data_IF_867439859045
#
_entry.id   IF_867439859045
#
_cell.length_a   1.000
_cell.length_b   1.000
_cell.length_c   1.000
_cell.angle_alpha   90.00
_cell.angle_beta   90.00
_cell.angle_gamma   90.00
#
_symmetry.space_group_name_H-M   'P 1'
#
loop_
_entity.id
_entity.type
_entity.pdbx_description
1 polymer ?
#
# COMPACT_ATOMS: atom_id res chain seq x y z
N UNK A 1 -5.05 -10.38 2.88
CA UNK A 1 -4.50 -8.94 2.80
C UNK A 1 -4.21 -8.23 1.61
N UNK A 2 -2.94 -8.84 0.71
CA UNK A 2 -3.20 -7.88 -0.58
C UNK A 2 -4.37 -8.45 -1.18
N UNK A 3 -4.79 -9.42 -0.89
CA UNK A 3 -6.52 -10.10 -1.60
C UNK A 3 -7.54 -8.90 -0.87
N UNK A 4 -7.44 -8.36 -0.06
CA UNK A 4 -8.52 -7.96 0.64
C UNK A 4 -8.40 -6.64 0.37
N UNK A 5 -7.03 -5.90 0.47
CA UNK A 5 -6.93 -4.59 -0.13
C UNK A 5 -6.77 -4.79 -1.01
N UNK A 6 -6.93 -5.80 -2.18
CA UNK A 6 -6.99 -5.78 -3.95
C UNK A 6 -8.43 -5.47 -4.00
N UNK A 7 -9.19 -6.39 -3.02
CA UNK A 7 -11.02 -6.16 -3.56
C UNK A 7 -11.29 -5.23 -2.94
N UNK A 8 -11.00 -4.84 -1.72
CA UNK A 8 -11.35 -3.55 -1.16
C UNK A 8 -11.19 -2.49 -2.46
N UNK A 9 -9.72 -1.98 -2.95
CA UNK A 9 -8.90 -1.39 -3.59
C UNK A 9 -9.90 -1.22 -5.04
N UNK A 10 -10.12 -2.48 -5.46
CA UNK A 10 -10.85 -2.78 -6.80
C UNK A 10 -12.26 -2.51 -6.44
N UNK A 11 -12.60 -2.42 -5.87
CA UNK A 11 -14.65 -2.37 -5.51
C UNK A 11 -14.32 -0.47 -5.04
N UNK A 12 -14.10 -0.43 -4.27
CA UNK A 12 -13.70 1.28 -3.96
C UNK A 12 -13.25 2.03 -5.00
N UNK A 13 -12.36 1.48 -6.13
CA UNK A 13 -11.47 2.24 -7.37
C UNK A 13 -12.93 2.05 -8.42
N UNK A 14 -13.64 1.08 -8.30
CA UNK A 14 -15.09 1.45 -9.12
C UNK A 14 -16.04 2.48 -8.39
N UNK A 15 -15.87 1.93 -7.39
CA UNK A 15 -17.11 3.39 -6.85
C UNK A 15 -16.20 4.70 -6.42
N UNK A 16 -15.48 5.11 -6.63
CA UNK A 16 -15.12 6.08 -6.25
C UNK A 16 -14.41 6.53 -7.31
N UNK A 17 -13.60 6.15 -8.63
CA UNK A 17 -13.74 6.91 -10.03
C UNK A 17 -15.03 7.18 -10.19
N UNK A 18 -16.50 6.48 -10.34
CA UNK A 18 -17.55 6.80 -10.77
C UNK A 18 -18.36 7.81 -9.83
N UNK A 19 -18.20 7.48 -8.33
CA UNK A 19 -18.58 9.23 -7.64
C UNK A 19 -17.66 10.43 -7.95
N UNK A 20 -16.47 10.61 -8.01
CA UNK A 20 -15.45 11.39 -8.06
C UNK A 20 -15.55 11.95 -9.94
N UNK A 21 -16.11 11.41 -10.92
CA UNK A 21 -16.37 11.05 -12.48
C UNK A 21 -17.52 12.21 -12.45
N UNK A 22 -18.90 12.13 -11.34
CA UNK A 22 -19.90 12.51 -11.63
C UNK A 22 -19.74 13.89 -11.32
N UNK A 23 -18.69 14.18 -9.99
CA UNK A 23 -18.29 15.50 -9.57
C UNK A 23 -17.18 16.33 -10.34
N UNK A 24 -16.69 15.91 -11.29
CA UNK A 24 -15.58 16.32 -12.21
C UNK A 24 -16.17 16.50 -13.62
N UNK A 25 -17.11 16.04 -14.24
CA UNK A 25 -17.55 16.22 -15.11
C UNK A 25 -18.69 17.77 -15.00
N UNK A 26 -19.00 18.09 -13.94
CA UNK A 26 -19.82 19.15 -13.71
C UNK A 26 -19.09 20.50 -13.50
N UNK A 27 -18.14 20.54 -12.85
CA UNK A 27 -17.12 21.75 -13.03
C UNK A 27 -15.64 21.27 -12.96
N UNK A 28 -15.23 21.84 -14.06
CA UNK A 28 -13.81 22.33 -14.08
C UNK A 28 -13.80 23.63 -13.33
N UNK A 29 -13.18 23.67 -12.13
CA UNK A 29 -11.77 23.50 -11.75
C UNK A 29 -12.53 22.97 -10.26
N UNK A 30 -11.75 21.73 -9.97
CA UNK A 30 -11.56 20.81 -8.58
C UNK A 30 -10.23 21.74 -7.33
N UNK A 31 -9.22 22.05 -8.48
CA UNK A 31 -8.47 22.86 -6.91
C UNK A 31 -8.42 23.96 -6.27
N UNK A 32 -9.58 25.01 -6.72
CA UNK A 32 -9.50 26.45 -6.80
C UNK A 32 -10.84 26.39 -6.25
N UNK A 33 -11.07 26.30 -4.68
CA UNK A 33 -12.32 26.79 -3.91
C UNK A 33 -11.68 27.55 -3.24
N UNK A 34 -12.81 28.62 -2.20
CA UNK A 34 -12.46 29.43 -1.69
C UNK A 34 -12.85 28.70 0.07
N UNK A 35 -13.33 28.24 0.26
CA UNK A 35 -13.62 27.01 1.51
C UNK A 35 -12.80 25.80 1.62
N UNK A 36 -12.39 25.27 0.58
CA UNK A 36 -11.38 23.80 0.98
C UNK A 36 -10.21 23.28 -0.10
N UNK A 37 -9.62 23.04 0.75
CA UNK A 37 -7.98 22.25 -0.07
C UNK A 37 -8.50 20.88 -0.59
N UNK A 38 -8.28 20.35 -1.59
CA UNK A 38 -8.38 19.14 -2.63
C UNK A 38 -7.73 18.37 -1.22
N UNK A 39 -8.62 16.82 -1.30
CA UNK A 39 -7.76 15.85 -0.24
C UNK A 39 -6.76 15.00 -0.67
N UNK A 40 -5.75 15.02 -0.17
CA UNK A 40 -4.07 14.85 -0.13
C UNK A 40 -4.46 13.04 -1.10
N UNK A 41 -5.56 12.67 -1.06
CA UNK A 41 -5.49 10.87 -0.87
C UNK A 41 -4.97 10.44 -2.54
N UNK A 42 -3.98 9.48 -2.34
CA UNK A 42 -3.45 8.95 -3.98
C UNK A 42 -4.54 8.90 -4.97
N UNK A 43 -5.81 8.31 -4.36
CA UNK A 43 -7.07 8.58 -5.19
C UNK A 43 -7.75 9.47 -5.93
N UNK A 44 -8.33 10.58 -5.31
CA UNK A 44 -8.32 11.57 -5.25
C UNK A 44 -7.54 12.78 -6.15
N UNK A 45 -6.49 13.03 -5.66
CA UNK A 45 -5.34 13.49 -6.78
C UNK A 45 -4.85 12.60 -8.08
N UNK A 46 -5.16 11.33 -8.12
CA UNK A 46 -4.23 10.77 -9.29
C UNK A 46 -5.62 10.82 -10.46
N UNK A 47 -7.18 10.87 -9.86
CA UNK A 47 -8.30 10.96 -10.79
C UNK A 47 -8.27 12.55 -11.67
N UNK A 48 -7.96 13.30 -10.27
CA UNK A 48 -7.39 15.06 -10.69
C UNK A 48 -7.04 14.97 -11.64
N UNK A 49 -5.45 14.30 -11.48
CA UNK A 49 -4.50 15.10 -12.58
C UNK A 49 -4.38 13.83 -14.14
N UNK A 50 -5.58 12.75 -13.82
CA UNK A 50 -5.52 11.85 -15.29
C UNK A 50 -6.55 12.77 -15.79
N UNK A 51 -7.58 13.35 -15.89
CA UNK A 51 -8.44 14.28 -16.32
C UNK A 51 -8.13 15.38 -16.68
N UNK A 52 -7.27 16.28 -15.79
CA UNK A 52 -6.54 17.50 -16.30
C UNK A 52 -5.61 17.55 -16.91
N UNK A 53 -4.45 16.12 -17.09
CA UNK A 53 -2.73 16.44 -17.88
C UNK A 53 -3.16 16.53 -19.45
N UNK A 54 -4.21 17.04 -20.08
CA UNK A 54 -4.37 17.52 -21.31
C UNK A 54 -3.85 18.78 -21.45
N UNK A 55 -4.86 19.26 -19.93
CA UNK A 55 -5.25 20.58 -20.00
C UNK A 55 -4.32 21.41 -18.50
N UNK A 56 -3.02 21.02 -18.32
CA UNK A 56 -1.74 20.73 -17.54
C UNK A 56 -1.51 22.37 -17.53
N UNK A 57 -1.33 23.20 -18.06
CA UNK A 57 -1.13 24.61 -18.08
C UNK A 57 -2.21 25.53 -17.94
N UNK A 58 -3.54 24.69 -18.53
CA UNK A 58 -4.63 26.22 -17.88
C UNK A 58 -4.91 26.10 -16.55
N UNK A 59 -4.84 24.66 -16.07
CA UNK A 59 -4.94 24.15 -14.61
C UNK A 59 -3.94 25.30 -14.26
N UNK A 60 -2.97 25.18 -14.55
CA UNK A 60 -2.07 26.20 -13.65
C UNK A 60 -2.21 27.61 -13.57
N UNK A 61 -2.73 28.40 -14.79
CA UNK A 61 -3.00 29.46 -15.34
C UNK A 61 -4.02 29.78 -14.36
N UNK A 62 -5.50 28.67 -13.76
CA UNK A 62 -6.00 29.41 -12.92
C UNK A 62 -6.20 29.78 -11.92
N UNK A 63 -5.40 28.86 -10.98
CA UNK A 63 -4.61 29.26 -10.12
C UNK A 63 -4.29 30.66 -9.70
N UNK A 64 -3.17 30.96 -10.24
CA UNK A 64 -2.50 32.73 -10.59
C UNK A 64 -3.83 33.32 -11.15
N UNK A 65 -4.22 33.18 -11.94
CA UNK A 65 -5.87 33.81 -12.30
C UNK A 65 -6.87 33.78 -10.75
N UNK A 66 -7.07 33.14 -10.01
CA UNK A 66 -7.80 33.31 -9.07
C UNK A 66 -7.45 34.09 -8.14
N UNK A 67 -5.86 33.87 -7.58
CA UNK A 67 -5.35 34.54 -6.60
C UNK A 67 -5.49 36.39 -7.02
N UNK A 68 -5.22 36.39 -8.34
CA UNK A 68 -5.28 38.05 -8.79
C UNK A 68 -6.68 38.80 -8.83
N UNK A 69 -7.41 37.86 -9.09
CA UNK A 69 -9.13 38.27 -8.75
C UNK A 69 -9.34 38.60 -7.44
N UNK A 70 -8.96 37.64 -6.55
CA UNK A 70 -9.11 37.75 -5.09
C UNK A 70 -8.45 38.75 -4.28
N UNK A 71 -7.31 38.96 -4.84
CA UNK A 71 -6.26 40.30 -4.12
C UNK A 71 -7.32 41.89 -4.61
N UNK A 72 -7.34 41.93 -6.37
CA UNK A 72 -8.18 43.17 -6.89
C UNK A 72 -9.73 43.05 -5.58
N UNK A 73 -10.46 41.92 -5.74
CA UNK A 73 -11.54 42.45 -4.77
C UNK A 73 -10.42 43.01 -3.34
N UNK A 74 -10.28 42.10 -2.71
CA UNK A 74 -9.57 42.45 -1.40
C UNK A 74 -9.09 44.27 -1.67
N UNK A 75 -8.52 44.38 -2.14
CA UNK A 75 -7.75 46.08 -2.75
C UNK A 75 -9.01 47.02 -2.85
N UNK A 76 -9.91 46.90 -3.57
CA UNK A 76 -11.12 47.55 -3.79
C UNK A 76 -11.78 47.83 -2.45
N UNK A 77 -11.77 46.66 -1.19
CA UNK A 77 -12.42 46.77 -0.18
C UNK A 77 -11.48 48.09 0.83
N UNK A 78 -10.28 48.02 0.17
CA UNK A 78 -9.35 48.40 1.59
C UNK A 78 -9.30 50.20 0.88
N UNK A 79 -9.80 49.70 -0.92
CA UNK A 79 -10.17 51.84 -1.43
C UNK A 79 -10.89 52.12 -0.43
N UNK A 80 -11.83 51.24 -0.46
CA UNK A 80 -13.62 51.83 0.21
C UNK A 80 -13.37 52.05 1.87
N UNK A 81 -12.30 51.27 2.59
CA UNK A 81 -13.11 51.84 3.99
C UNK A 81 -12.75 52.89 4.59
N UNK A 82 -12.35 53.95 4.03
CA UNK A 82 -12.57 55.17 4.59
C UNK A 82 -13.62 56.20 3.95
N UNK A 83 -14.72 55.77 3.24
CA UNK A 83 -15.87 55.95 2.59
C UNK A 83 -17.15 55.38 3.48
N UNK A 84 -16.55 54.39 4.24
CA UNK A 84 -17.94 53.36 4.96
C UNK A 84 -17.47 54.05 6.41
N UNK A 85 -19.13 54.73 6.36
CA UNK A 85 -19.47 56.01 7.81
C UNK A 85 -20.39 54.81 8.84
N UNK A 86 -20.73 53.54 8.37
CA UNK A 86 -21.59 52.95 9.27
C UNK A 86 -21.07 51.24 9.04
N UNK A 87 -21.28 50.68 10.32
CA UNK A 87 -20.93 49.35 10.09
C UNK A 87 -19.63 48.86 10.10
N UNK A 88 -19.09 49.81 10.62
CA UNK A 88 -16.96 49.62 10.46
C UNK A 88 -16.69 48.62 11.23
N UNK A 89 -16.98 47.84 12.02
CA UNK A 89 -16.69 46.78 12.56
C UNK A 89 -16.84 45.30 11.46
N UNK A 90 -18.21 45.14 11.00
CA UNK A 90 -18.24 44.21 9.81
C UNK A 90 -17.90 44.25 8.66
N UNK A 91 -17.16 45.88 7.96
CA UNK A 91 -16.58 46.25 6.97
C UNK A 91 -14.51 45.43 7.34
N UNK A 92 -14.63 45.74 8.60
CA UNK A 92 -13.18 45.36 8.77
C UNK A 92 -13.21 43.86 8.79
N UNK A 93 -14.02 43.19 8.69
CA UNK A 93 -14.42 41.31 9.14
C UNK A 93 -14.19 41.08 7.83
N UNK A 94 -15.10 41.61 6.79
CA UNK A 94 -15.00 41.29 5.58
C UNK A 94 -13.59 41.71 4.95
N UNK A 95 -12.80 42.60 5.18
CA UNK A 95 -11.53 43.06 4.77
C UNK A 95 -10.38 41.34 5.11
N UNK A 96 -10.81 41.49 6.26
CA UNK A 96 -9.57 39.95 6.69
C UNK A 96 -9.91 38.57 6.47
N UNK A 97 -11.60 38.58 5.95
CA UNK A 97 -12.08 37.25 5.52
C UNK A 97 -11.63 37.44 3.92
N UNK A 98 -11.52 38.32 3.34
CA UNK A 98 -10.71 38.67 1.78
C UNK A 98 -9.03 38.81 2.12
N UNK A 99 -9.07 38.88 2.80
CA UNK A 99 -7.48 38.37 3.22
C UNK A 99 -7.02 37.07 3.57
N UNK A 100 -7.90 36.47 4.26
CA UNK A 100 -7.84 35.04 4.40
C UNK A 100 -7.53 34.01 3.23
N UNK A 101 -8.56 34.53 2.58
CA UNK A 101 -9.48 34.03 0.90
C UNK A 101 -8.04 34.13 0.39
N UNK A 102 -7.42 35.66 0.21
CA UNK A 102 -6.23 35.71 -0.74
C UNK A 102 -4.65 34.32 -0.34
N UNK A 103 -4.95 34.05 1.06
CA UNK A 103 -3.55 33.46 1.94
C UNK A 103 -3.83 31.86 1.05
N UNK A 104 -5.54 31.62 1.61
CA UNK A 104 -5.96 29.69 0.75
C UNK A 104 -5.86 29.93 -0.35
N UNK A 105 -6.19 30.76 -1.45
CA UNK A 105 -6.01 30.66 -2.46
C UNK A 105 -4.40 30.61 -2.92
N UNK A 106 -3.48 31.23 -2.13
CA UNK A 106 -2.44 31.00 -2.67
C UNK A 106 -1.66 29.50 -2.31
N UNK A 107 -1.70 29.20 -0.90
CA UNK A 107 -1.50 27.88 -0.60
C UNK A 107 -2.36 26.82 -1.75
N UNK A 108 -3.59 26.73 -1.67
CA UNK A 108 -4.15 26.01 -3.24
C UNK A 108 -3.23 26.15 -4.42
N UNK A 109 -2.45 27.15 -4.93
CA UNK A 109 -1.77 27.52 -6.20
C UNK A 109 -0.59 26.60 -6.32
N UNK A 110 -0.01 26.72 -4.67
CA UNK A 110 1.57 25.89 -4.70
C UNK A 110 1.32 24.35 -4.54
N UNK A 111 0.28 24.22 -3.88
CA UNK A 111 -0.44 22.82 -3.36
C UNK A 111 -0.90 22.38 -4.69
N UNK A 112 -1.01 22.54 -5.69
CA UNK A 112 -1.71 22.55 -7.30
C UNK A 112 -0.49 22.12 -7.96
N UNK A 113 0.14 23.28 -7.81
CA UNK A 113 1.46 23.09 -8.97
C UNK A 113 2.64 21.93 -8.05
N UNK A 114 2.79 21.61 -7.30
CA UNK A 114 2.86 20.63 -6.55
C UNK A 114 2.70 19.50 -7.07
N UNK A 115 1.56 18.97 -7.05
CA UNK A 115 0.96 17.58 -7.28
C UNK A 115 1.07 17.38 -8.47
N UNK A 116 0.39 18.57 -9.51
CA UNK A 116 0.01 18.29 -10.67
C UNK A 116 1.63 18.13 -11.49
N UNK A 117 3.03 19.23 -11.44
CA UNK A 117 4.24 18.80 -11.65
C UNK A 117 4.24 17.26 -10.83
N UNK A 118 4.13 16.74 -9.71
CA UNK A 118 4.71 15.57 -9.39
C UNK A 118 4.19 14.47 -9.69
N UNK A 119 2.42 13.90 -10.09
CA UNK A 119 1.92 13.36 -10.79
C UNK A 119 2.57 13.16 -12.83
N UNK A 120 2.55 14.49 -13.01
CA UNK A 120 2.95 14.42 -14.08
C UNK A 120 5.11 13.83 -14.33
N UNK A 121 5.64 14.14 -13.32
CA UNK A 121 6.67 12.97 -13.12
C UNK A 121 6.71 11.83 -12.75
N UNK A 122 5.79 11.47 -11.97
CA UNK A 122 5.26 9.29 -11.73
C UNK A 122 4.73 9.31 -13.55
N UNK A 123 4.01 9.81 -14.09
CA UNK A 123 3.58 9.28 -15.75
C UNK A 123 4.45 9.51 -16.40
N UNK A 124 5.51 10.22 -16.83
CA UNK A 124 5.79 10.54 -17.38
C UNK A 124 7.59 10.25 -17.51
N UNK A 125 8.16 10.28 -16.30
CA UNK A 125 9.41 10.42 -15.31
C UNK A 125 10.24 11.77 -16.06
N UNK A 126 9.54 12.73 -16.33
CA UNK A 126 10.24 14.20 -17.09
C UNK A 126 11.00 15.24 -15.80
N UNK A 127 12.17 15.39 -16.15
CA UNK A 127 13.19 15.68 -15.23
C UNK A 127 12.99 17.34 -15.01
N UNK A 128 11.76 17.76 -15.96
CA UNK A 128 11.58 19.08 -15.74
C UNK A 128 10.39 19.79 -14.49
N UNK A 129 9.58 18.35 -14.62
CA UNK A 129 8.62 18.46 -13.25
C UNK A 129 8.86 17.69 -12.69
N UNK A 130 9.94 17.03 -12.29
CA UNK A 130 11.38 16.41 -11.31
C UNK A 130 11.09 17.76 -10.07
N UNK A 131 11.96 18.59 -11.14
CA UNK A 131 12.39 20.44 -10.08
C UNK A 131 11.44 20.97 -9.95
N UNK A 132 10.51 21.01 -10.90
CA UNK A 132 8.98 22.03 -10.73
C UNK A 132 8.69 21.68 -9.53
N UNK A 133 8.48 19.88 -9.03
CA UNK A 133 7.34 19.66 -8.33
C UNK A 133 8.15 20.19 -7.06
N UNK A 134 9.28 19.76 -6.81
CA UNK A 134 10.32 20.27 -5.43
C UNK A 134 10.31 21.69 -5.47
N UNK A 135 10.18 22.86 -6.04
CA UNK A 135 10.10 24.05 -6.21
C UNK A 135 8.82 24.02 -5.52
N UNK A 136 7.84 24.23 -6.34
CA UNK A 136 6.68 24.48 -5.65
C UNK A 136 6.31 23.19 -3.95
N UNK A 137 6.98 22.07 -3.76
CA UNK A 137 7.03 21.94 -2.75
C UNK A 137 7.79 22.53 -1.32
N UNK A 138 8.48 23.48 -1.82
CA UNK A 138 9.28 23.97 -0.96
C UNK A 138 7.89 25.51 -0.52
N UNK A 139 7.57 26.16 -1.49
CA UNK A 139 7.21 27.10 -1.59
C UNK A 139 5.37 26.98 -0.91
N UNK A 140 4.82 26.23 -0.73
CA UNK A 140 3.62 25.35 -0.60
C UNK A 140 3.89 24.84 0.93
N UNK A 141 5.36 24.54 1.40
CA UNK A 141 5.16 24.07 3.19
C UNK A 141 5.25 25.95 3.51
N UNK A 142 6.41 26.37 3.03
CA UNK A 142 6.43 27.85 3.91
C UNK A 142 5.22 28.51 3.96
N UNK A 143 4.31 28.34 2.89
CA UNK A 143 3.08 29.05 2.54
C UNK A 143 1.85 28.65 3.87
N UNK A 144 2.25 27.38 3.43
CA UNK A 144 1.57 26.54 4.85
C UNK A 144 1.82 27.21 6.52
N UNK A 145 3.02 27.04 7.01
CA UNK A 145 3.76 27.75 7.80
C UNK A 145 3.44 28.76 8.29
N UNK A 146 3.25 29.80 6.92
CA UNK A 146 2.69 30.99 6.97
C UNK A 146 1.17 30.73 7.46
N UNK A 147 0.60 30.38 7.11
CA UNK A 147 -1.28 30.74 6.77
C UNK A 147 -1.39 30.07 8.46
N UNK A 148 -1.11 28.87 8.98
CA UNK A 148 -1.21 28.19 9.92
C UNK A 148 -0.48 29.34 11.21
N UNK A 149 0.26 30.18 10.65
CA UNK A 149 1.00 31.07 12.50
C UNK A 149 -0.12 32.52 11.98
N UNK A 150 -0.43 33.08 10.80
CA UNK A 150 -1.15 33.97 10.72
C UNK A 150 -2.67 33.91 11.25
N UNK A 151 -3.27 33.24 10.93
CA UNK A 151 -4.49 32.76 10.99
C UNK A 151 -4.36 31.93 12.51
N UNK A 152 -4.04 31.84 13.36
CA UNK A 152 -4.08 30.81 14.82
C UNK A 152 -5.43 30.85 15.52
N UNK A 153 -5.76 32.30 15.23
CA UNK A 153 -7.18 32.92 16.39
C UNK A 153 -8.52 32.19 15.61
N UNK A 154 -8.20 32.19 14.48
CA UNK A 154 -9.53 31.68 13.33
C UNK A 154 -8.47 30.96 11.94
N UNK A 155 -8.55 29.42 12.68
CA UNK A 155 -7.83 28.88 11.43
C UNK A 155 -8.74 28.59 10.69
N UNK A 156 -7.72 28.88 9.42
CA UNK A 156 -8.65 28.52 7.75
C UNK A 156 -8.89 27.50 7.16
N UNK A 157 -8.01 26.12 8.28
CA UNK A 157 -7.80 24.93 8.04
C UNK A 157 -8.16 23.94 9.43
N UNK A 158 -8.70 22.97 9.55
CA UNK A 158 -8.94 22.11 10.57
C UNK A 158 -7.77 21.71 10.58
N UNK A 159 -7.43 21.08 11.90
CA UNK A 159 -5.97 20.23 12.63
C UNK A 159 -6.47 19.32 11.86
N UNK A 160 -6.99 18.37 11.53
CA UNK A 160 -7.11 17.22 10.65
C UNK A 160 -6.10 17.41 9.36
N UNK A 161 -7.05 18.02 8.23
CA UNK A 161 -6.61 18.83 7.61
C UNK A 161 -5.24 19.12 7.21
N UNK A 162 -4.55 19.88 7.86
CA UNK A 162 -3.18 20.13 8.01
C UNK A 162 -2.27 18.92 8.82
N UNK A 163 -3.12 18.28 9.20
CA UNK A 163 -1.91 16.91 9.60
C UNK A 163 -1.61 15.51 8.25
N UNK A 164 -3.05 15.32 7.35
CA UNK A 164 -3.02 15.08 6.17
C UNK A 164 -1.68 15.63 5.24
N UNK A 165 -1.99 17.20 4.84
CA UNK A 165 -1.20 17.96 4.05
C UNK A 165 0.15 17.84 5.00
N UNK A 166 0.64 17.66 5.98
CA UNK A 166 1.47 17.36 6.48
C UNK A 166 2.28 16.02 6.20
N UNK A 167 1.10 15.14 6.21
CA UNK A 167 1.45 13.31 6.13
C UNK A 167 1.83 13.13 4.54
N UNK A 168 1.09 13.61 4.17
CA UNK A 168 1.55 13.80 2.08
C UNK A 168 2.64 14.59 2.11
N UNK A 169 3.19 15.71 2.50
CA UNK A 169 4.59 16.05 1.81
C UNK A 169 5.75 15.30 2.42
N UNK A 170 5.47 14.23 3.47
CA UNK A 170 6.39 13.45 4.66
C UNK A 170 6.24 12.36 3.51
N UNK A 171 5.57 11.96 2.92
CA UNK A 171 5.24 10.84 1.78
C UNK A 171 6.26 10.96 0.64
N UNK A 172 6.12 11.93 0.07
CA UNK A 172 6.71 12.34 -1.18
C UNK A 172 8.11 12.87 -0.94
N UNK A 173 8.52 13.24 0.28
CA UNK A 173 10.22 13.32 0.29
C UNK A 173 10.61 11.95 0.77
N UNK A 174 10.02 11.34 1.51
CA UNK A 174 10.68 9.93 2.03
C UNK A 174 10.63 9.48 0.50
N UNK A 175 10.08 9.33 -0.76
CA UNK A 175 9.73 8.82 -1.59
C UNK A 175 10.94 8.62 -2.88
N UNK A 176 12.18 9.35 -2.34
CA UNK A 176 13.49 9.13 -3.10
C UNK A 176 14.56 7.99 -2.24
N UNK A 177 13.79 8.39 -1.14
CA UNK A 177 14.66 7.21 -0.04
C UNK A 177 14.19 5.78 -0.55
N UNK A 178 12.80 5.60 -0.50
CA UNK A 178 11.99 4.45 -0.75
C UNK A 178 12.46 4.26 -1.98
N UNK A 179 12.95 4.48 -2.72
CA UNK A 179 12.89 4.34 -4.51
C UNK A 179 14.13 3.87 -4.44
N UNK A 180 14.96 4.09 -3.82
CA UNK A 180 16.44 3.62 -3.77
C UNK A 180 16.46 2.18 -2.70
N UNK A 181 16.66 2.46 -2.10
CA UNK A 181 16.38 0.40 -1.04
C UNK A 181 14.80 -0.32 -1.71
N UNK A 182 13.84 0.22 -2.34
CA UNK A 182 13.07 -0.76 -3.13
C UNK A 182 14.01 -1.43 -4.66
N UNK A 183 14.95 -0.08 -5.32
CA UNK A 183 16.05 -0.87 -6.10
C UNK A 183 17.00 -1.95 -5.63
N UNK A 184 17.73 -1.82 -4.59
CA UNK A 184 18.70 -2.94 -3.93
C UNK A 184 17.82 -4.20 -3.32
N UNK A 185 16.39 -3.88 -2.53
CA UNK A 185 15.94 -5.09 -2.11
C UNK A 185 15.36 -5.50 -3.24
N UNK A 186 14.90 -5.21 -4.49
CA UNK A 186 14.65 -6.27 -5.93
C UNK A 186 15.80 -7.16 -6.35
N UNK A 187 17.06 -5.81 -6.44
CA UNK A 187 17.97 -6.30 -6.93
C UNK A 187 18.76 -7.93 -6.16
N UNK A 188 18.35 -7.78 -4.72
CA UNK A 188 19.31 -8.69 -3.99
C UNK A 188 18.32 -9.87 -4.25
N UNK A 189 16.83 -9.90 -4.44
CA UNK A 189 16.04 -11.01 -4.08
C UNK A 189 15.88 -11.73 -5.54
N UNK A 190 16.18 -10.71 -6.80
CA UNK A 190 16.22 -11.70 -7.99
C UNK A 190 17.70 -12.16 -7.92
N UNK A 191 18.82 -11.54 -7.29
CA UNK A 191 20.01 -11.81 -7.53
C UNK A 191 20.03 -13.47 -6.96
N UNK A 192 19.24 -13.50 -5.25
CA UNK A 192 18.99 -14.50 -4.72
C UNK A 192 18.38 -15.46 -5.82
N UNK A 193 17.36 -15.36 -6.57
CA UNK A 193 16.17 -16.12 -7.39
C UNK A 193 17.30 -16.60 -8.29
N UNK A 194 17.78 -15.86 -9.59
CA UNK A 194 19.25 -16.18 -10.50
C UNK A 194 20.05 -16.97 -10.01
N UNK A 195 20.74 -16.76 -8.97
CA UNK A 195 21.63 -18.00 -8.24
C UNK A 195 21.39 -19.21 -7.73
N UNK A 196 20.13 -19.39 -7.88
CA UNK A 196 19.11 -20.48 -7.53
C UNK A 196 19.02 -21.38 -8.87
N UNK A 197 19.43 -20.71 -9.82
CA UNK A 197 18.79 -21.86 -11.05
C UNK A 197 20.22 -22.46 -11.28
N UNK A 198 19.47 -24.04 -11.65
CA UNK A 198 20.30 -24.93 -11.89
C UNK A 198 21.37 -24.87 -13.41
N UNK A 199 22.19 -24.40 -13.28
CA UNK A 199 23.14 -24.76 -14.37
C UNK A 199 23.92 -23.41 -14.83
N UNK A 200 23.53 -22.43 -14.04
CA UNK A 200 24.19 -20.88 -13.81
C UNK A 200 25.11 -20.94 -13.53
N UNK A 201 25.51 -21.45 -11.90
CA UNK A 201 26.80 -22.15 -11.24
C UNK A 201 27.51 -23.33 -11.73
N UNK A 202 28.58 -23.25 -12.48
CA UNK A 202 29.24 -24.20 -13.57
C UNK A 202 29.70 -25.83 -12.43
N UNK A 203 29.37 -25.55 -10.99
CA UNK A 203 30.13 -26.37 -10.36
C UNK A 203 28.87 -27.10 -9.50
N UNK A 204 28.99 -28.29 -9.07
CA UNK A 204 27.82 -28.70 -8.29
C UNK A 204 27.60 -28.33 -6.59
N UNK A 205 28.52 -27.09 -6.86
CA UNK A 205 28.19 -26.10 -5.74
C UNK A 205 26.92 -25.39 -5.58
N UNK A 206 25.73 -25.36 -6.91
CA UNK A 206 24.69 -25.08 -6.90
C UNK A 206 23.53 -25.45 -5.71
N UNK A 207 23.83 -26.79 -5.67
CA UNK A 207 23.48 -28.14 -4.52
C UNK A 207 23.69 -27.70 -3.71
N UNK A 208 24.64 -26.72 -3.09
CA UNK A 208 25.18 -26.82 -1.87
C UNK A 208 24.26 -25.37 -1.23
N UNK A 209 23.62 -24.20 -2.19
CA UNK A 209 23.59 -22.95 -2.04
C UNK A 209 22.16 -22.90 -1.39
N UNK A 210 22.28 -22.22 -0.62
CA UNK A 210 20.69 -21.86 -0.18
C UNK A 210 19.71 -21.27 -1.32
N UNK A 211 20.35 -20.33 -1.37
CA UNK A 211 19.20 -20.18 -2.91
C UNK A 211 18.41 -21.19 -3.52
N UNK A 212 19.29 -22.21 -4.03
CA UNK A 212 18.62 -23.01 -5.20
C UNK A 212 17.42 -23.57 -4.30
N UNK A 213 17.18 -23.89 -3.45
CA UNK A 213 16.32 -23.96 -2.28
C UNK A 213 15.01 -23.13 -2.46
N UNK A 214 15.26 -21.92 -2.84
CA UNK A 214 14.67 -20.61 -3.32
C UNK A 214 13.83 -20.42 -4.23
N UNK A 215 14.48 -20.99 -5.70
CA UNK A 215 14.24 -21.25 -6.54
C UNK A 215 13.35 -22.47 -6.67
N UNK A 216 13.92 -23.37 -5.62
CA UNK A 216 13.07 -24.54 -6.31
C UNK A 216 11.98 -24.75 -5.84
N UNK A 217 11.16 -24.18 -4.50
CA UNK A 217 10.26 -23.89 -3.65
C UNK A 217 9.19 -23.27 -4.59
N UNK A 218 10.06 -22.30 -5.48
CA UNK A 218 9.20 -21.49 -5.92
C UNK A 218 8.37 -22.04 -7.75
N UNK A 219 9.70 -22.54 -8.33
CA UNK A 219 9.34 -23.25 -9.67
C UNK A 219 9.20 -24.62 -10.05
N UNK A 220 9.98 -25.48 -8.85
CA UNK A 220 9.98 -27.13 -8.95
C UNK A 220 10.06 -27.60 -7.67
N UNK A 221 8.47 -27.12 -7.30
CA UNK A 221 8.37 -28.09 -6.06
C UNK A 221 8.29 -29.10 -5.43
N UNK A 222 8.20 -30.00 -6.47
CA UNK A 222 8.03 -31.72 -6.30
C UNK A 222 9.93 -31.92 -6.28
N UNK A 223 10.91 -30.80 -6.84
CA UNK A 223 12.23 -31.63 -7.07
C UNK A 223 13.01 -31.59 -6.00
N UNK A 224 12.16 -31.08 -4.41
CA UNK A 224 12.80 -30.36 -3.85
C UNK A 224 13.26 -31.66 -2.27
N UNK A 225 14.31 -32.52 -3.31
CA UNK A 225 14.63 -33.93 -2.34
C UNK A 225 15.45 -33.87 -1.35
N UNK A 226 15.32 -34.08 -0.14
CA UNK A 226 16.34 -33.91 0.93
C UNK A 226 17.84 -33.14 1.02
N UNK A 227 17.49 -32.31 0.79
CA UNK A 227 18.19 -30.98 1.44
C UNK A 227 19.40 -31.31 2.80
N UNK A 228 20.06 -32.24 2.50
CA UNK A 228 20.72 -32.03 3.92
C UNK A 228 20.84 -30.77 4.48
N UNK A 229 20.67 -30.74 5.98
CA UNK A 229 21.11 -29.39 6.82
C UNK A 229 22.43 -28.85 6.14
N UNK A 230 22.49 -27.57 6.03
CA UNK A 230 23.70 -26.56 5.72
C UNK A 230 23.37 -25.62 5.94
N UNK A 231 25.04 -25.09 6.91
CA UNK A 231 24.99 -23.66 7.32
C UNK A 231 24.69 -22.55 6.52
N UNK A 232 24.54 -22.27 5.63
CA UNK A 232 24.23 -21.86 4.87
C UNK A 232 22.60 -21.48 4.89
N UNK A 233 21.71 -22.24 5.04
CA UNK A 233 20.65 -21.91 5.22
C UNK A 233 20.18 -21.58 6.57
N UNK A 234 20.57 -21.28 7.60
CA UNK A 234 20.44 -21.30 9.09
C UNK A 234 20.90 -19.41 8.81
N UNK A 235 21.30 -18.85 7.90
CA UNK A 235 21.62 -17.62 7.87
C UNK A 235 21.12 -16.95 6.76
N UNK A 236 20.10 -17.84 5.56
CA UNK A 236 19.31 -17.69 4.71
C UNK A 236 17.46 -17.67 5.38
N UNK A 237 17.62 -18.37 6.30
CA UNK A 237 16.15 -18.22 6.50
C UNK A 237 15.39 -16.77 7.43
N UNK A 238 16.72 -16.15 8.08
CA UNK A 238 16.18 -15.12 9.12
C UNK A 238 16.61 -14.00 8.33
N UNK A 239 17.39 -13.70 6.90
CA UNK A 239 17.66 -12.66 6.30
C UNK A 239 16.52 -12.92 5.16
N UNK A 240 15.69 -13.82 5.06
CA UNK A 240 14.30 -13.85 3.83
C UNK A 240 13.62 -13.20 4.94
N UNK A 241 13.24 -13.52 5.82
CA UNK A 241 12.32 -13.08 7.20
C UNK A 241 12.88 -11.35 7.42
N UNK A 242 13.87 -10.91 7.01
CA UNK A 242 14.33 -9.55 7.51
C UNK A 242 14.20 -9.26 6.04
N UNK A 243 13.95 -9.50 5.17
CA UNK A 243 13.99 -9.03 3.79
C UNK A 243 12.47 -9.04 3.27
N UNK A 244 11.82 -9.64 3.87
CA UNK A 244 10.32 -9.63 3.71
C UNK A 244 9.62 -8.64 4.56
N UNK A 245 9.89 -8.22 5.94
CA UNK A 245 9.71 -7.52 6.74
C UNK A 245 10.50 -5.78 6.34
N UNK A 246 11.71 -5.62 5.73
CA UNK A 246 11.85 -4.87 5.74
C UNK A 246 11.25 -4.11 4.27
N UNK A 247 10.79 -4.97 3.43
CA UNK A 247 9.91 -4.10 2.24
C UNK A 247 8.75 -3.97 2.36
N UNK A 248 8.34 -4.39 3.77
CA UNK A 248 7.22 -4.08 3.87
C UNK A 248 7.05 -2.83 4.33
N UNK A 249 8.07 -2.14 5.00
CA UNK A 249 8.97 -1.28 5.59
C UNK A 249 8.97 0.02 4.51
N UNK A 250 9.37 -0.28 3.23
CA UNK A 250 9.73 0.22 2.21
C UNK A 250 8.13 0.77 1.68
N UNK A 251 7.10 -0.36 1.37
CA UNK A 251 6.18 -0.08 0.84
C UNK A 251 5.12 1.11 1.52
N UNK A 252 5.35 1.29 2.88
CA UNK A 252 5.23 2.41 3.59
C UNK A 252 5.54 3.76 3.61
N UNK A 253 6.77 3.78 2.35
CA UNK A 253 7.53 4.92 2.53
C UNK A 253 8.62 5.48 3.38
N UNK A 254 8.72 4.18 4.52
CA UNK A 254 9.32 4.35 5.88
C UNK A 254 8.34 5.32 6.89
N UNK A 255 7.26 6.05 6.44
CA UNK A 255 6.51 7.13 7.23
C UNK A 255 6.17 6.24 8.74
N UNK A 256 5.83 4.81 8.43
CA UNK A 256 5.59 4.27 10.15
C UNK A 256 6.26 2.75 9.62
N UNK A 257 6.71 2.28 10.52
CA UNK A 257 7.14 1.14 11.29
C UNK A 257 6.44 0.01 11.27
N UNK A 258 5.04 0.81 12.52
CA UNK A 258 4.49 -0.20 13.30
C UNK A 258 3.40 -1.10 12.49
N UNK A 259 2.54 -0.52 10.91
CA UNK A 259 1.79 -0.98 10.36
C UNK A 259 2.27 -1.99 9.76
N UNK A 260 3.48 -1.35 8.93
CA UNK A 260 3.98 -2.80 8.02
C UNK A 260 4.69 -4.01 8.73
N UNK A 261 4.90 -3.38 9.90
CA UNK A 261 5.67 -4.79 10.92
C UNK A 261 4.22 -5.51 11.14
N UNK A 262 3.26 -4.75 11.30
CA UNK A 262 2.00 -5.97 12.09
C UNK A 262 1.29 -6.32 10.76
N UNK A 263 1.11 -6.21 9.44
CA UNK A 263 0.57 -6.71 8.77
C UNK A 263 1.78 -7.76 8.01
N UNK A 264 3.22 -7.13 8.32
CA UNK A 264 4.04 -8.37 8.26
C UNK A 264 4.19 -9.69 8.78
N UNK A 265 3.56 -9.37 10.25
CA UNK A 265 3.59 -10.69 11.08
C UNK A 265 2.51 -11.18 10.57
N UNK A 266 1.24 -10.42 10.37
CA UNK A 266 0.18 -11.13 9.98
C UNK A 266 -0.03 -12.21 8.61
N UNK A 267 1.28 -11.46 7.84
CA UNK A 267 1.74 -12.57 6.75
C UNK A 267 2.42 -13.37 6.77
N UNK A 268 3.04 -13.57 8.08
CA UNK A 268 3.86 -14.33 8.48
C UNK A 268 3.18 -15.95 9.01
N UNK A 269 1.56 -15.52 9.56
CA UNK A 269 0.89 -16.67 10.13
C UNK A 269 0.75 -18.27 9.59
N UNK A 270 0.48 -18.12 8.27
CA UNK A 270 0.58 -19.04 7.68
C UNK A 270 1.75 -19.92 7.62
N UNK A 271 3.03 -19.34 7.14
CA UNK A 271 4.41 -19.71 7.12
C UNK A 271 4.49 -20.57 8.75
N UNK A 272 3.81 -19.83 9.80
CA UNK A 272 4.38 -20.08 11.30
C UNK A 272 3.82 -21.30 11.21
N UNK A 273 2.56 -21.55 11.36
CA UNK A 273 1.75 -22.30 11.54
C UNK A 273 2.06 -23.94 10.37
N UNK A 274 1.80 -23.45 9.15
CA UNK A 274 2.45 -24.73 8.54
C UNK A 274 4.02 -24.91 8.48
N UNK A 275 4.70 -24.72 9.37
CA UNK A 275 6.13 -24.87 10.00
C UNK A 275 5.60 -25.42 11.13
N UNK A 276 5.16 -25.04 11.84
CA UNK A 276 4.53 -25.55 13.20
C UNK A 276 4.33 -27.21 13.42
N UNK A 277 3.18 -27.36 11.61
CA UNK A 277 2.54 -28.39 11.80
C UNK A 277 3.46 -29.76 11.37
N UNK A 278 4.58 -29.55 10.58
CA UNK A 278 5.26 -29.95 9.61
C UNK A 278 5.84 -31.03 10.97
N UNK A 279 5.86 -32.06 10.56
CA UNK A 279 6.54 -34.06 11.39
C UNK A 279 8.14 -33.34 11.48
N UNK A 280 8.81 -32.80 10.33
CA UNK A 280 9.66 -32.94 10.01
C UNK A 280 10.83 -31.65 11.25
N UNK A 281 10.82 -31.29 12.37
CA UNK A 281 10.90 -29.76 13.01
C UNK A 281 12.22 -29.49 12.88
N UNK A 282 13.15 -30.57 13.02
CA UNK A 282 14.82 -30.59 12.58
C UNK A 282 15.14 -30.03 11.25
N UNK A 283 14.48 -29.56 10.67
CA UNK A 283 14.99 -28.90 9.57
C UNK A 283 13.85 -27.74 9.19
N UNK A 284 13.80 -26.92 10.49
CA UNK A 284 13.09 -25.56 10.33
C UNK A 284 13.53 -24.44 9.48
N UNK A 285 14.88 -24.47 9.29
CA UNK A 285 15.18 -23.47 8.61
C UNK A 285 14.93 -23.65 6.83
N UNK A 286 15.15 -25.29 6.58
CA UNK A 286 14.81 -25.56 5.05
C UNK A 286 13.00 -25.35 5.03
N UNK A 287 12.46 -25.82 5.84
CA UNK A 287 10.95 -25.32 5.98
C UNK A 287 10.60 -23.65 6.00
N UNK A 288 11.14 -22.76 6.34
CA UNK A 288 11.24 -21.25 6.26
C UNK A 288 11.23 -21.02 5.30
N UNK A 289 12.37 -20.99 4.42
CA UNK A 289 12.91 -20.60 3.19
C UNK A 289 11.77 -21.19 2.05
N UNK A 290 11.07 -22.62 2.42
CA UNK A 290 10.49 -23.39 1.08
C UNK A 290 8.98 -22.68 1.34
N UNK A 291 8.46 -22.18 2.33
CA UNK A 291 7.35 -21.34 2.50
C UNK A 291 7.36 -20.46 2.38
N UNK A 292 8.64 -19.05 2.49
CA UNK A 292 8.87 -17.78 2.02
C UNK A 292 8.97 -17.53 0.85
N UNK A 293 9.78 -18.73 -0.21
CA UNK A 293 9.84 -18.27 -1.40
C UNK A 293 8.91 -17.45 -1.84
N UNK A 294 7.60 -18.59 -2.56
CA UNK A 294 6.40 -17.94 -2.77
C UNK A 294 5.80 -16.91 -2.77
N UNK A 295 5.76 -16.17 -1.41
CA UNK A 295 5.77 -15.20 -0.58
C UNK A 295 6.78 -13.89 -1.39
N UNK A 296 8.03 -14.31 -1.24
CA UNK A 296 8.94 -13.58 -1.86
C UNK A 296 8.39 -12.76 -3.23
N UNK A 297 8.35 -13.98 -4.24
CA UNK A 297 7.59 -13.41 -5.29
C UNK A 297 7.12 -12.80 -5.28
N UNK A 298 5.80 -12.98 -4.93
CA UNK A 298 4.58 -11.75 -4.91
C UNK A 298 5.06 -10.66 -4.36
N UNK A 299 6.37 -10.42 -3.71
CA UNK A 299 7.03 -8.80 -2.89
C UNK A 299 8.08 -8.56 -4.15
N UNK A 300 8.41 -9.41 -4.74
CA UNK A 300 9.46 -8.74 -6.28
C UNK A 300 8.54 -8.44 -7.02
N UNK A 301 7.04 -8.64 -7.59
CA UNK A 301 6.01 -7.92 -8.12
C UNK A 301 5.93 -6.58 -7.24
N UNK A 302 5.53 -6.49 -6.82
CA UNK A 302 5.30 -4.85 -5.66
C UNK A 302 6.27 -4.18 -5.57
N UNK A 303 7.43 -4.20 -5.48
CA UNK A 303 8.44 -3.65 -4.72
C UNK A 303 9.25 -3.87 -6.53
N UNK A 304 9.15 -3.91 -7.26
CA UNK A 304 9.31 -3.98 -8.57
C UNK A 304 8.94 -2.83 -8.52
N UNK A 305 7.67 -2.48 -9.01
CA UNK A 305 6.62 -1.38 -9.56
C UNK A 305 7.25 -0.24 -8.61
N UNK A 306 7.05 -0.59 -7.22
CA UNK A 306 8.10 0.72 -6.37
C UNK A 306 9.43 0.89 -6.61
N UNK A 307 9.89 0.08 -7.34
CA UNK A 307 11.63 0.39 -7.30
C UNK A 307 11.74 1.82 -9.06
N UNK A 308 10.18 1.89 -9.42
CA UNK A 308 10.57 2.91 -10.90
C UNK A 308 10.80 4.33 -10.11
N UNK A 309 9.45 4.69 -9.34
CA UNK A 309 8.90 5.95 -9.04
C UNK A 309 8.50 6.00 -7.46
N UNK A 310 8.81 5.09 -6.53
CA UNK A 310 8.41 5.11 -5.29
C UNK A 310 7.22 4.31 -4.88
N UNK A 311 6.47 4.35 -4.19
CA UNK A 311 5.01 3.82 -4.10
C UNK A 311 4.05 4.61 -4.15
N UNK A 312 3.84 5.31 -4.26
CA UNK A 312 2.93 6.32 -5.24
C UNK A 312 2.68 6.26 -6.42
N UNK A 313 3.81 5.66 -6.74
CA UNK A 313 3.65 5.06 -8.32
C UNK A 313 2.85 4.40 -8.72
N UNK A 314 2.79 3.00 -7.81
CA UNK A 314 2.24 1.82 -7.63
C UNK A 314 0.53 2.79 -8.29
N UNK A 315 0.04 3.09 -6.56
CA UNK A 315 -1.43 3.18 -6.58
C UNK A 315 -1.45 4.32 -7.54
N UNK A 316 -1.06 5.73 -8.14
CA UNK A 316 -1.04 6.25 -9.56
C UNK A 316 -1.99 5.37 -10.55
N UNK A 317 -1.05 4.36 -10.55
CA UNK A 317 -1.32 3.17 -11.73
C UNK A 317 -2.16 2.60 -11.89
N UNK A 318 -3.25 1.54 -10.46
CA UNK A 318 -4.11 1.23 -9.71
C UNK A 318 -5.27 2.16 -9.78
N UNK A 319 -4.91 3.42 -9.51
CA UNK A 319 -6.39 4.11 -9.87
C UNK A 319 -6.49 5.01 -11.37
N UNK A 320 -5.59 5.39 -11.80
CA UNK A 320 -5.40 6.36 -13.29
C UNK A 320 -4.86 5.07 -14.43
N UNK A 321 -4.99 4.04 -14.29
CA UNK A 321 -4.54 3.13 -15.53
C UNK A 321 -5.53 2.19 -15.37
N UNK A 322 -6.88 1.44 -16.24
CA UNK A 322 -7.64 0.38 -16.11
C UNK A 322 -6.84 -0.85 -16.57
N UNK A 323 -5.73 -0.53 -17.75
CA UNK A 323 -5.08 -1.93 -18.53
C UNK A 323 -4.01 -2.12 -17.28
N UNK A 324 -3.13 -1.19 -16.60
CA UNK A 324 -2.67 -1.63 -15.40
C UNK A 324 -2.68 -2.60 -14.46
N UNK A 325 -4.32 -1.86 -14.19
CA UNK A 325 -4.95 -2.77 -13.06
C UNK A 325 -5.12 -3.81 -13.40
N UNK A 326 -5.96 -4.13 -14.61
CA UNK A 326 -6.33 -5.61 -15.13
C UNK A 326 -5.43 -6.64 -15.27
N UNK A 327 -4.36 -6.34 -15.65
CA UNK A 327 -2.97 -6.92 -15.70
C UNK A 327 -2.04 -7.50 -14.22
N UNK A 328 -2.02 -6.70 -13.76
CA UNK A 328 -1.31 -6.45 -12.16
C UNK A 328 -2.13 -7.74 -11.35
N UNK A 329 -3.68 -7.32 -11.54
CA UNK A 329 -4.49 -8.01 -10.28
C UNK A 329 -4.68 -9.42 -10.82
N UNK A 330 -4.72 -9.72 -12.57
CA UNK A 330 -4.35 -11.50 -13.44
C UNK A 330 -3.51 -11.99 -12.75
N UNK A 331 -1.98 -11.09 -12.78
CA UNK A 331 -0.64 -11.89 -12.30
C UNK A 331 -0.85 -12.10 -11.10
N UNK A 332 -0.94 -10.99 -9.81
CA UNK A 332 -1.47 -11.16 -8.59
C UNK A 332 -1.82 -12.11 -8.18
N UNK A 333 -3.01 -12.55 -8.92
CA UNK A 333 -4.25 -13.80 -8.73
C UNK A 333 -3.64 -15.20 -8.83
N UNK A 334 -2.55 -14.66 -10.18
CA UNK A 334 -1.55 -15.80 -10.55
C UNK A 334 -0.77 -16.65 -9.55
N UNK A 335 0.16 -15.35 -9.10
CA UNK A 335 0.91 -15.52 -8.12
C UNK A 335 0.40 -16.16 -6.60
N UNK A 336 -0.83 -15.47 -6.21
CA UNK A 336 -1.51 -16.22 -5.16
C UNK A 336 -1.97 -17.46 -5.17
N UNK A 337 -2.74 -18.48 -6.42
CA UNK A 337 -2.71 -19.33 -6.61
C UNK A 337 -2.09 -20.45 -6.34
N UNK A 338 -0.71 -19.90 -7.43
CA UNK A 338 0.96 -20.72 -7.68
C UNK A 338 1.49 -20.83 -6.14
N UNK A 339 1.40 -19.89 -5.42
CA UNK A 339 1.60 -19.75 -3.75
C UNK A 339 0.55 -20.72 -3.22
N UNK A 340 -0.50 -20.52 -2.68
CA UNK A 340 -1.34 -21.95 -2.50
C UNK A 340 -0.98 -23.47 -3.05
N UNK A 341 -0.82 -23.46 -4.25
CA UNK A 341 -0.43 -24.76 -4.74
C UNK A 341 1.35 -25.47 -4.07
N UNK A 342 2.02 -24.24 -4.35
CA UNK A 342 3.42 -24.75 -3.56
C UNK A 342 2.87 -25.46 -2.24
N UNK A 343 2.19 -24.65 -1.48
CA UNK A 343 2.50 -25.05 0.00
C UNK A 343 1.39 -26.46 0.19
N UNK A 344 1.02 -26.75 -0.97
CA UNK A 344 0.00 -27.92 -0.47
C UNK A 344 1.01 -28.90 -1.29
N UNK A 345 2.08 -28.84 -1.99
CA UNK A 345 2.57 -29.71 -2.40
C UNK A 345 4.17 -29.88 -1.21
N UNK A 346 4.19 -28.84 -1.06
CA UNK A 346 5.57 -28.53 0.30
C UNK A 346 4.87 -29.36 1.83
N UNK A 347 3.21 -29.25 2.32
CA UNK A 347 2.79 -29.92 3.02
C UNK A 347 2.98 -31.19 3.00
N UNK A 348 2.37 -31.74 1.62
CA UNK A 348 2.43 -33.45 1.63
C UNK A 348 3.93 -33.75 1.65
N UNK A 349 4.69 -33.02 1.14
CA UNK A 349 6.05 -33.63 1.16
C UNK A 349 6.82 -33.79 2.55
N UNK A 350 6.54 -32.48 3.29
CA UNK A 350 6.92 -32.28 4.89
C UNK A 350 6.06 -33.10 5.81
N UNK A 351 4.98 -33.45 5.36
CA UNK A 351 4.40 -34.23 6.75
C UNK A 351 3.81 -35.39 6.00
N UNK A 352 3.85 -35.99 5.43
CA UNK A 352 3.69 -37.35 4.56
C UNK A 352 2.05 -37.59 4.71
N UNK A 353 1.14 -36.89 4.46
CA UNK A 353 0.13 -36.71 4.44
C UNK A 353 -1.30 -36.94 3.11
N UNK A 354 -2.15 -36.99 3.25
CA UNK A 354 -2.79 -37.02 1.88
C UNK A 354 -2.98 -35.64 1.31
N UNK A 355 -3.62 -36.11 -0.23
CA UNK A 355 -3.86 -34.42 -0.53
C UNK A 355 -5.02 -33.86 0.03
N UNK A 356 -5.97 -34.34 0.30
CA UNK A 356 -7.22 -34.09 1.48
C UNK A 356 -6.60 -33.20 3.06
N UNK A 357 -5.36 -33.90 3.56
CA UNK A 357 -5.12 -33.20 4.83
C UNK A 357 -4.08 -32.24 3.96
N UNK A 358 -3.43 -32.27 3.80
CA UNK A 358 -2.84 -30.88 3.04
C UNK A 358 -3.28 -29.75 2.46
N UNK A 359 -4.02 -30.29 1.93
CA UNK A 359 -4.97 -28.86 1.61
C UNK A 359 -5.93 -28.40 2.38
N UNK A 360 -6.24 -29.08 3.55
CA UNK A 360 -6.72 -28.50 5.02
C UNK A 360 -5.46 -27.92 5.60
N UNK A 361 -4.86 -28.45 5.76
CA UNK A 361 -3.73 -27.87 6.89
C UNK A 361 -3.42 -26.51 6.38
N UNK A 362 -2.97 -26.02 4.82
CA UNK A 362 -2.94 -24.80 3.89
C UNK A 362 -4.18 -23.94 4.46
N UNK A 363 -5.76 -24.26 3.69
CA UNK A 363 -6.78 -23.75 3.72
C UNK A 363 -6.90 -23.34 5.74
N UNK A 364 -6.27 -23.84 6.62
CA UNK A 364 -6.71 -23.60 7.85
C UNK A 364 -5.26 -22.90 8.52
N UNK A 365 -4.58 -22.73 7.79
CA UNK A 365 -3.36 -21.96 8.00
C UNK A 365 -3.57 -20.15 7.26
N UNK A 366 -4.53 -20.22 6.42
CA UNK A 366 -4.75 -18.96 5.70
C UNK A 366 -6.26 -18.64 6.35
N UNK A 367 -7.49 -19.23 6.79
CA UNK A 367 -8.26 -19.25 7.61
C UNK A 367 -7.91 -18.72 9.02
N UNK A 368 -6.82 -19.05 9.52
CA UNK A 368 -6.19 -18.61 10.97
C UNK A 368 -5.28 -17.13 10.42
N UNK A 369 -4.98 -17.01 9.45
CA UNK A 369 -4.57 -15.90 9.26
C UNK A 369 -5.95 -14.59 8.97
N UNK A 370 -7.23 -14.95 8.37
CA UNK A 370 -7.80 -13.94 8.20
C UNK A 370 -8.53 -14.27 9.76
N UNK A 371 -8.99 -15.07 10.26
CA UNK A 371 -9.71 -15.03 11.70
C UNK A 371 -8.79 -14.06 12.59
N UNK A 372 -7.33 -14.02 12.45
CA UNK A 372 -6.89 -13.22 13.56
C UNK A 372 -7.04 -11.90 13.38
N UNK A 373 -6.65 -11.49 11.58
CA UNK A 373 -7.06 -10.13 10.92
C UNK A 373 -8.30 -9.71 11.37
N UNK A 374 -9.40 -10.42 11.02
CA UNK A 374 -10.78 -10.24 11.72
C UNK A 374 -10.62 -10.06 12.79
N UNK A 375 -10.52 -10.77 13.40
CA UNK A 375 -10.41 -10.57 15.00
C UNK A 375 -9.60 -8.82 15.64
N UNK A 376 -8.48 -8.69 15.21
CA UNK A 376 -7.81 -7.30 15.10
C UNK A 376 -8.81 -6.07 14.83
N UNK A 377 -9.72 -6.84 13.04
CA UNK A 377 -10.43 -5.05 12.88
C UNK A 377 -11.64 -5.16 13.59
N UNK A 378 -12.17 -6.57 14.60
CA UNK A 378 -13.16 -6.23 15.11
C UNK A 378 -13.06 -5.81 16.23
N UNK A 379 -11.73 -5.81 16.84
CA UNK A 379 -11.89 -5.18 18.78
C UNK A 379 -11.14 -3.75 18.55
N UNK A 380 -10.35 -3.30 17.65
CA UNK A 380 -10.02 -1.44 16.76
C UNK A 380 -10.70 -1.31 16.70
N UNK A 381 -12.22 -1.86 16.16
CA UNK A 381 -13.14 -0.92 15.20
C UNK A 381 -12.74 -0.92 14.04
N UNK A 382 -13.50 -1.39 12.61
CA UNK A 382 -13.22 -1.09 11.28
C UNK A 382 -12.87 0.46 11.08
N UNK A 383 -13.64 1.20 11.46
CA UNK A 383 -13.74 2.58 11.20
C UNK A 383 -12.29 3.01 11.44
N UNK A 384 -11.59 2.65 12.70
CA UNK A 384 -10.03 3.26 13.38
C UNK A 384 -9.29 2.68 13.04
N UNK A 385 -9.52 1.07 12.54
CA UNK A 385 -8.51 0.77 11.69
C UNK A 385 -8.53 0.97 10.40
N UNK A 386 -8.91 1.26 9.50
CA UNK A 386 -9.27 2.38 8.35
C UNK A 386 -8.80 3.28 8.65
N UNK A 387 -8.88 4.49 9.18
CA UNK A 387 -8.30 5.55 9.26
C UNK A 387 -6.70 5.50 10.01
N UNK A 388 -6.44 4.72 10.64
CA UNK A 388 -5.36 4.25 11.11
C UNK A 388 -4.10 3.62 9.82
N UNK A 389 -5.12 2.97 9.18
CA UNK A 389 -4.26 2.65 7.76
C UNK A 389 -4.18 3.58 6.49
N UNK A 390 -5.25 4.18 6.77
CA UNK A 390 -5.34 5.70 5.53
C UNK A 390 -4.45 6.87 5.99
N UNK A 391 -4.13 7.15 7.57
CA UNK A 391 -3.76 7.88 7.93
C UNK A 391 -2.09 7.67 7.79
N UNK A 392 -1.66 6.26 7.33
CA UNK A 392 -0.13 6.11 7.04
C UNK A 392 0.24 5.91 5.53
N UNK A 393 -0.69 6.05 4.68
CA UNK A 393 -0.48 5.48 3.37
C UNK A 393 -1.22 6.36 2.48
N UNK A 394 -2.62 7.61 2.75
CA UNK A 394 -3.32 8.51 1.98
C UNK A 394 -3.84 7.71 0.72
N UNK A 395 -4.87 6.11 0.77
CA UNK A 395 -5.07 5.75 -0.24
C UNK A 395 -6.12 5.94 0.01
N UNK A 396 -7.09 6.63 0.34
CA UNK A 396 -8.61 6.19 -0.30
C UNK A 396 -9.16 7.63 0.94
N UNK A 397 -10.37 8.89 0.44
CA UNK A 397 -10.66 10.06 0.75
C UNK A 397 -11.53 9.08 2.07
N UNK A 398 -11.12 9.77 3.32
CA UNK A 398 -11.88 9.77 4.27
C UNK A 398 -13.40 8.93 4.29
N UNK A 399 -14.40 9.77 3.62
CA UNK A 399 -15.52 9.39 2.99
C UNK A 399 -15.87 8.40 2.51
N UNK A 400 -14.87 7.24 2.25
CA UNK A 400 -15.45 6.30 1.40
C UNK A 400 -14.59 5.11 2.23
N UNK A 401 -14.33 5.64 4.02
CA UNK A 401 -13.74 4.86 4.73
C UNK A 401 -15.10 3.85 5.40
N UNK A 402 -16.19 4.15 5.42
CA UNK A 402 -17.38 3.80 5.64
C UNK A 402 -18.11 2.58 5.15
N UNK A 403 -17.06 1.27 4.99
CA UNK A 403 -17.42 0.15 4.53
C UNK A 403 -18.37 -0.35 5.88
N UNK A 404 -19.91 -0.91 5.26
CA UNK A 404 -20.97 -1.60 6.64
C UNK A 404 -20.44 -2.83 7.29
N UNK A 405 -20.41 -2.28 8.26
CA UNK A 405 -19.47 -2.93 9.57
C UNK A 405 -20.35 -4.74 9.51
N UNK A 406 -21.52 -4.59 8.66
CA UNK A 406 -22.51 -6.05 8.24
C UNK A 406 -21.04 -7.29 7.28
N UNK A 407 -20.28 -6.24 6.21
CA UNK A 407 -19.73 -6.83 4.97
C UNK A 407 -18.34 -7.75 5.90
N UNK A 408 -18.02 -7.06 6.70
CA UNK A 408 -16.51 -7.76 7.53
C UNK A 408 -17.09 -8.84 8.73
N UNK A 409 -17.92 -8.62 9.11
CA UNK A 409 -18.70 -9.19 9.84
C UNK A 409 -19.50 -10.78 9.42
N UNK A 410 -20.11 -11.03 8.06
CA UNK A 410 -19.99 -12.04 7.17
C UNK A 410 -18.74 -13.09 6.94
N UNK A 411 -17.42 -11.56 6.67
CA UNK A 411 -16.31 -12.53 6.03
C UNK A 411 -15.58 -13.24 6.81
N UNK A 412 -15.63 -12.52 8.36
CA UNK A 412 -15.68 -13.21 9.49
C UNK A 412 -16.19 -14.67 9.94
N UNK A 413 -17.23 -14.66 9.73
CA UNK A 413 -18.22 -15.86 9.99
C UNK A 413 -17.84 -16.47 9.29
N UNK A 414 -17.64 -16.55 7.63
CA UNK A 414 -17.54 -17.36 6.79
C UNK A 414 -16.24 -18.12 7.18
N UNK A 415 -14.95 -17.49 7.40
CA UNK A 415 -13.73 -17.70 7.44
C UNK A 415 -13.61 -18.63 8.71
N UNK A 416 -14.40 -18.11 9.80
CA UNK A 416 -14.55 -19.16 11.16
C UNK A 416 -15.28 -20.69 10.58
N UNK A 417 -15.86 -20.65 9.72
CA UNK A 417 -16.68 -21.56 9.79
C UNK A 417 -15.38 -22.53 8.43
N UNK A 418 -14.90 -21.99 7.97
CA UNK A 418 -14.38 -22.34 6.93
C UNK A 418 -12.65 -23.17 8.09
N UNK A 419 -12.23 -22.37 8.63
CA UNK A 419 -11.32 -22.69 9.64
C UNK A 419 -11.45 -23.74 10.28
N UNK A 420 -12.84 -23.88 11.28
CA UNK A 420 -13.08 -24.82 12.05
C UNK A 420 -13.37 -26.27 10.93
N UNK A 421 -13.90 -25.99 9.60
CA UNK A 421 -14.19 -27.16 9.22
C UNK A 421 -12.98 -27.93 8.73
N UNK A 422 -11.85 -26.71 8.23
CA UNK A 422 -10.53 -27.46 7.69
C UNK A 422 -10.04 -28.25 8.86
N UNK A 423 -9.77 -27.68 10.26
CA UNK A 423 -9.41 -28.22 11.75
C UNK A 423 -10.02 -29.54 11.53
N UNK A 424 -11.12 -29.68 11.15
CA UNK A 424 -12.30 -30.93 11.84
C UNK A 424 -11.93 -31.70 10.80
N UNK A 425 -11.39 -31.11 9.43
CA UNK A 425 -11.19 -32.53 8.44
C UNK A 425 -9.54 -32.87 8.90
N UNK A 426 -8.84 -32.25 9.20
CA UNK A 426 -7.52 -32.43 9.54
C UNK A 426 -7.08 -33.03 10.97
N UNK A 427 -7.96 -33.25 11.70
CA UNK A 427 -8.37 -33.97 13.06
C UNK A 427 -9.03 -35.50 12.56
N UNK A 428 -9.84 -35.51 11.63
CA UNK A 428 -10.53 -36.67 11.38
C UNK A 428 -9.49 -37.42 9.96
N UNK A 429 -8.58 -36.85 9.32
CA UNK A 429 -7.77 -37.45 9.08
C UNK A 429 -6.02 -37.32 9.56
N UNK A 430 -6.02 -37.59 11.11
CA UNK A 430 -5.24 -37.93 11.72
C UNK A 430 -4.86 -39.36 10.94
N UNK A 431 -3.14 -39.39 10.98
CA UNK A 431 -2.96 -41.05 10.82
C UNK A 431 -3.53 -42.80 11.15
N UNK A 432 -3.99 -43.00 10.45
CA UNK A 432 -3.98 -44.19 10.58
C UNK A 432 -2.52 -44.57 10.95
N UNK A 433 -2.57 -44.84 12.03
CA UNK A 433 -0.85 -45.67 12.40
C UNK A 433 -1.43 -47.13 11.52
N UNK A 434 -0.60 -47.19 10.23
CA UNK A 434 -0.75 -48.64 10.10
C UNK A 434 -0.08 -49.40 11.24
N UNK A 435 -0.94 -50.08 12.09
CA UNK A 435 -0.58 -50.99 12.90
C UNK A 435 0.31 -51.98 12.16
N UNK A 436 1.70 -51.93 12.22
CA UNK A 436 2.88 -53.12 11.91
C UNK A 436 1.91 -54.34 12.00
N UNK A 437 2.01 -55.59 10.80
CA UNK A 437 1.64 -56.34 11.19
C UNK A 437 2.50 -57.18 12.16
N UNK A 438 2.45 -57.32 13.45
CA UNK A 438 2.91 -58.24 14.59
C UNK A 438 3.14 -59.56 13.44
N UNK A 439 4.81 -59.77 13.06
CA UNK A 439 4.76 -61.23 12.33
C UNK A 439 5.09 -61.98 13.87
N UNK A 440 3.49 -63.21 13.73
CA UNK A 440 4.01 -64.12 14.50
C UNK A 440 4.86 -65.69 14.28
#
# INVERSE_FOLDING_TARGET
MVLLAGLTAGYFASRGANALHERLLSNLPVFYNEQDIPDPSTTNLSTIYVHSKEHFKEVLIQGSNAIREAARRRNLLIQARDRVTDNHAAYEHLILQSERTVDLLRLQDYYGQFYMHYYRWLDSGDAQSAVQYKLSLGQFKATLDYVMEKHQEDPALSPGEVEELRLAIRIVEQSNRTMRWARVVVVVLLFLLLMGIPGLIRDNGYKRFAATLYFDSVFRPNLISDLNRWHSMQRMAPALLLLYLFSLVICSSFISWKIPLLFGALGLIPVIVLTAMSDKKQKLSALLISFMSPMMLVLILVIGIVAVRGPNFFWYQIWGAEVFRGLFFSLLFMLIFRKLHVYMILVRKWSNRTKSASAAMVWGAFGMQILLAGTLFYWFGPKESMVALNGEVLFLPEEFLGSPATLLSILMIITGIVTAGALLVYFLNRKREHESPRSA
#
